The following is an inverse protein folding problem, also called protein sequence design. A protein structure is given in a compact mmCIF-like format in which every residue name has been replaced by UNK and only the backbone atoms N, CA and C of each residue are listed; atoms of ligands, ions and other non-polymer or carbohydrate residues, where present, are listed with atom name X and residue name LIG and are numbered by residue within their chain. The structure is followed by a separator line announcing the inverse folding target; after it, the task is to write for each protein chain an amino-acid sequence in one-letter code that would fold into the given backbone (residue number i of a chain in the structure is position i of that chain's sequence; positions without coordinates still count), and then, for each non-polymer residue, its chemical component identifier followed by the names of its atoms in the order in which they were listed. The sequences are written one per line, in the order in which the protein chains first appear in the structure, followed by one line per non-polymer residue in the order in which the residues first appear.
data_IF_424742939737
#
_entry.id   IF_424742939737
#
_cell.length_a   1.000
_cell.length_b   1.000
_cell.length_c   1.000
_cell.angle_alpha   90.00
_cell.angle_beta   90.00
_cell.angle_gamma   90.00
#
_symmetry.space_group_name_H-M   'P 1'
#
loop_
_entity.id
_entity.type
_entity.pdbx_description
1 polymer ?
#
# COMPACT_ATOMS: atom_id res chain seq x y z
N UNK A 1 -34.55 -11.41 40.76
CA UNK A 1 -34.60 -13.01 39.71
C UNK A 1 -34.41 -11.81 38.65
N UNK A 2 -33.48 -11.86 38.08
CA UNK A 2 -32.65 -11.01 37.07
C UNK A 2 -33.57 -12.10 35.68
N UNK A 3 -34.29 -10.93 34.58
CA UNK A 3 -34.76 -12.00 33.79
C UNK A 3 -33.95 -12.87 32.65
N UNK A 4 -34.01 -14.10 32.50
CA UNK A 4 -32.94 -14.44 31.31
C UNK A 4 -32.46 -13.66 29.63
N UNK A 5 -33.32 -13.00 29.73
CA UNK A 5 -33.05 -11.45 28.57
C UNK A 5 -32.11 -10.57 28.98
N UNK A 6 -32.14 -9.85 30.44
CA UNK A 6 -31.28 -9.36 30.92
C UNK A 6 -30.19 -9.85 30.64
N UNK A 7 -29.75 -10.39 31.04
CA UNK A 7 -28.29 -11.45 31.43
C UNK A 7 -27.53 -11.63 29.82
N UNK A 8 -28.90 -11.70 28.65
CA UNK A 8 -28.33 -11.75 27.40
C UNK A 8 -27.79 -10.61 26.97
N UNK A 9 -28.66 -9.38 27.39
CA UNK A 9 -28.27 -8.46 26.62
C UNK A 9 -26.92 -7.85 27.05
N UNK A 10 -25.98 -8.40 28.29
CA UNK A 10 -25.08 -7.85 29.13
C UNK A 10 -24.04 -8.91 28.29
N UNK A 11 -24.29 -9.83 28.26
CA UNK A 11 -23.47 -10.54 27.84
C UNK A 11 -23.03 -10.55 25.94
N UNK A 12 -23.94 -10.02 25.30
CA UNK A 12 -23.96 -9.40 23.79
C UNK A 12 -23.57 -7.97 23.69
N UNK A 13 -23.02 -7.07 25.11
CA UNK A 13 -22.89 -5.50 25.08
C UNK A 13 -21.50 -5.99 24.99
N UNK A 14 -20.73 -6.67 25.99
CA UNK A 14 -19.39 -7.12 26.28
C UNK A 14 -18.44 -7.35 25.33
N UNK A 15 -18.82 -8.42 24.28
CA UNK A 15 -18.10 -8.97 23.17
C UNK A 15 -17.86 -7.76 22.53
N UNK A 16 -19.23 -7.02 22.06
CA UNK A 16 -19.02 -6.09 20.93
C UNK A 16 -17.76 -4.55 21.54
N UNK A 17 -18.11 -4.11 22.88
CA UNK A 17 -17.20 -3.29 23.27
C UNK A 17 -15.61 -3.33 23.32
N UNK A 18 -15.79 -4.79 23.47
CA UNK A 18 -13.68 -5.38 23.16
C UNK A 18 -13.85 -5.28 21.57
N UNK A 19 -14.42 -6.32 20.74
CA UNK A 19 -13.91 -6.17 19.36
C UNK A 19 -14.04 -4.48 18.78
N UNK A 20 -15.22 -3.51 19.52
CA UNK A 20 -14.65 -2.50 19.10
C UNK A 20 -13.50 -1.86 19.48
N UNK A 21 -12.66 -1.67 20.47
CA UNK A 21 -11.45 -1.39 21.19
C UNK A 21 -10.31 -1.77 20.38
N UNK A 22 -10.16 -3.28 20.02
CA UNK A 22 -9.59 -4.43 19.16
C UNK A 22 -9.29 -3.64 17.88
N UNK A 23 -10.40 -2.86 17.25
CA UNK A 23 -10.64 -2.98 15.38
C UNK A 23 -9.87 -1.08 15.87
N UNK A 24 -10.39 -0.14 17.17
CA UNK A 24 -9.90 1.37 17.08
C UNK A 24 -8.35 0.60 17.54
N UNK A 25 -7.45 0.02 18.00
CA UNK A 25 -6.22 -0.29 18.37
C UNK A 25 -5.67 -0.95 17.54
N UNK A 26 -6.42 -1.57 16.37
CA UNK A 26 -5.43 -1.75 14.98
C UNK A 26 -5.49 -0.73 14.17
N UNK A 27 -7.03 -0.14 14.29
CA UNK A 27 -7.16 1.35 13.10
C UNK A 27 -5.65 2.88 13.37
N UNK A 28 -5.59 2.38 15.10
CA UNK A 28 -4.79 3.17 15.64
C UNK A 28 -3.03 3.02 15.14
N UNK A 29 -2.72 1.68 14.99
CA UNK A 29 -1.39 1.10 14.96
C UNK A 29 -1.17 1.09 13.32
N UNK A 30 -2.27 0.93 12.66
CA UNK A 30 -2.28 1.74 11.44
C UNK A 30 -1.66 2.97 10.67
N UNK A 31 -2.51 4.15 10.90
CA UNK A 31 -2.38 5.23 11.35
C UNK A 31 -1.19 5.54 12.00
N UNK A 32 -0.56 4.87 12.77
CA UNK A 32 0.84 4.92 13.30
C UNK A 32 2.33 4.47 11.92
N UNK A 33 2.03 3.20 11.96
CA UNK A 33 2.64 2.85 10.87
C UNK A 33 2.64 3.87 9.24
N UNK A 34 1.28 4.47 8.87
CA UNK A 34 1.56 5.10 7.75
C UNK A 34 2.15 6.91 7.87
N UNK A 35 2.02 7.57 9.32
CA UNK A 35 2.81 8.69 9.45
C UNK A 35 4.49 8.34 9.73
N UNK A 36 4.77 7.13 10.11
CA UNK A 36 5.78 6.48 10.22
C UNK A 36 6.38 6.64 9.01
N UNK A 37 5.83 6.01 7.81
CA UNK A 37 6.29 5.80 6.77
C UNK A 37 6.19 7.22 5.60
N UNK A 38 5.13 8.21 6.04
CA UNK A 38 5.18 9.45 5.07
C UNK A 38 6.34 10.14 5.75
N UNK A 39 7.13 10.20 7.10
CA UNK A 39 8.29 10.77 7.21
C UNK A 39 9.33 10.13 6.80
N UNK A 40 9.79 8.86 6.43
CA UNK A 40 10.68 8.22 5.81
C UNK A 40 10.86 8.16 3.89
N UNK A 41 9.81 8.68 3.18
CA UNK A 41 9.59 8.63 1.62
C UNK A 41 8.84 9.92 1.43
N UNK A 42 9.53 10.04 0.42
CA UNK A 42 8.10 11.15 -0.68
C UNK A 42 7.73 10.41 -1.51
N UNK A 43 6.07 10.79 -1.26
CA UNK A 43 5.10 10.60 -2.03
C UNK A 43 5.05 11.16 -3.66
N UNK A 44 4.78 10.44 -4.32
CA UNK A 44 4.91 10.68 -5.73
C UNK A 44 3.58 11.45 -6.40
N UNK A 45 3.76 12.75 -6.65
CA UNK A 45 2.28 13.32 -7.03
C UNK A 45 1.57 12.05 -8.14
N UNK A 46 0.16 12.23 -8.04
CA UNK A 46 -0.66 11.62 -8.69
C UNK A 46 -1.61 12.61 -9.70
N UNK A 47 -1.94 12.82 -10.11
CA UNK A 47 -2.96 13.23 -10.77
C UNK A 47 -3.17 13.26 -12.06
N UNK A 48 -4.61 13.55 -13.34
CA UNK A 48 -5.62 12.76 -13.83
C UNK A 48 -4.22 12.58 -15.17
N UNK A 49 -3.31 13.35 -15.16
CA UNK A 49 -2.54 13.14 -16.98
C UNK A 49 -1.79 12.12 -16.50
N UNK A 50 -1.30 11.38 -15.39
CA UNK A 50 -0.90 10.22 -14.76
C UNK A 50 -1.83 8.73 -15.10
N UNK A 51 -3.08 9.09 -14.83
CA UNK A 51 -4.02 7.94 -14.83
C UNK A 51 -4.02 7.61 -16.28
N UNK A 52 -4.30 8.95 -17.10
CA UNK A 52 -4.09 8.79 -18.41
C UNK A 52 -3.53 8.18 -19.17
N UNK A 53 -1.97 8.32 -18.92
CA UNK A 53 -0.53 7.53 -19.34
C UNK A 53 -0.73 6.21 -18.84
N UNK A 54 -1.04 5.79 -18.11
CA UNK A 54 -0.90 5.01 -17.31
C UNK A 54 -1.93 4.22 -18.07
N UNK A 55 -2.87 4.11 -18.66
CA UNK A 55 -3.96 3.35 -20.06
C UNK A 55 -3.24 3.45 -21.59
N UNK A 56 -2.22 3.82 -21.25
CA UNK A 56 -1.52 4.10 -22.39
C UNK A 56 -0.37 2.70 -22.32
N UNK A 57 0.18 2.42 -20.79
CA UNK A 57 1.26 1.60 -20.90
C UNK A 57 0.88 0.08 -21.39
N UNK A 58 0.17 -0.58 -21.34
CA UNK A 58 -0.69 -2.07 -21.96
C UNK A 58 -0.63 -3.13 -20.91
N UNK A 59 -0.16 -2.36 -19.33
CA UNK A 59 -0.19 -3.54 -18.37
C UNK A 59 -1.13 -4.06 -18.16
N UNK A 60 -1.46 -5.57 -17.51
CA UNK A 60 -2.87 -6.03 -17.29
C UNK A 60 -2.80 -5.66 -15.95
N UNK A 61 -2.54 -5.25 -15.13
CA UNK A 61 -2.78 -4.40 -14.07
C UNK A 61 -2.65 -3.35 -13.89
N UNK A 62 -3.60 -2.25 -13.73
CA UNK A 62 -3.85 -1.25 -14.22
C UNK A 62 -2.81 -0.42 -12.79
N UNK A 63 -3.15 -0.96 -11.63
CA UNK A 63 -2.04 -0.44 -10.23
C UNK A 63 -0.60 -0.64 -11.19
N UNK A 64 0.09 -1.21 -11.13
CA UNK A 64 1.41 -1.63 -11.47
C UNK A 64 1.37 -0.51 -12.97
N UNK A 65 0.25 0.30 -13.69
CA UNK A 65 0.66 0.34 -14.65
C UNK A 65 0.50 2.18 -14.43
N UNK A 66 -0.48 2.65 -13.21
CA UNK A 66 0.22 4.07 -12.41
C UNK A 66 0.88 4.35 -11.85
N UNK A 67 1.85 3.05 -10.80
CA UNK A 67 2.88 2.89 -10.77
C UNK A 67 4.35 3.27 -11.22
N UNK A 68 4.14 3.02 -12.70
CA UNK A 68 4.83 2.73 -13.87
C UNK A 68 5.01 4.30 -14.12
N UNK A 69 3.50 4.20 -14.51
CA UNK A 69 3.57 5.98 -15.03
C UNK A 69 3.72 7.29 -14.20
N UNK A 70 3.42 7.12 -12.97
CA UNK A 70 4.28 7.94 -11.87
C UNK A 70 5.49 8.05 -11.73
N UNK A 71 6.04 6.58 -12.03
CA UNK A 71 7.61 6.85 -11.96
C UNK A 71 8.37 7.71 -13.26
N UNK A 72 7.94 7.65 -14.06
CA UNK A 72 8.04 7.91 -15.17
C UNK A 72 7.88 9.33 -15.07
N UNK A 73 6.71 10.03 -14.82
CA UNK A 73 6.71 11.64 -14.29
C UNK A 73 7.17 11.77 -13.66
N UNK A 74 7.92 11.59 -12.20
CA UNK A 74 9.01 12.16 -11.64
C UNK A 74 10.01 11.31 -11.82
N UNK A 75 10.76 11.16 -13.12
CA UNK A 75 12.26 10.53 -13.45
C UNK A 75 12.60 9.54 -12.79
N UNK A 76 12.12 8.88 -11.82
CA UNK A 76 12.89 7.84 -10.98
C UNK A 76 13.36 7.06 -12.39
N UNK A 77 14.90 6.84 -11.12
CA UNK A 77 15.88 6.09 -11.82
C UNK A 77 15.12 4.66 -12.23
N UNK A 78 14.81 3.72 -10.94
CA UNK A 78 14.36 2.55 -11.45
C UNK A 78 12.73 2.48 -10.30
N UNK A 79 12.10 1.43 -10.30
CA UNK A 79 11.40 0.68 -9.55
C UNK A 79 12.22 -0.64 -9.11
N UNK A 80 12.02 -0.47 -7.90
CA UNK A 80 12.25 -2.10 -6.44
C UNK A 80 11.15 -2.80 -6.62
N UNK A 81 10.97 -4.14 -6.46
CA UNK A 81 9.97 -5.07 -6.36
C UNK A 81 10.10 -6.19 -6.52
N UNK A 82 9.36 -6.91 -5.65
CA UNK A 82 9.64 -8.13 -5.92
C UNK A 82 9.03 -9.04 -6.99
N UNK A 83 8.11 -8.36 -7.31
CA UNK A 83 6.85 -8.73 -8.54
C UNK A 83 7.91 -8.28 -10.06
N UNK A 84 9.12 -8.71 -10.97
CA UNK A 84 9.09 -7.90 -11.82
C UNK A 84 8.77 -8.31 -13.09
N UNK A 85 8.00 -9.03 -12.61
CA UNK A 85 7.44 -10.54 -13.70
C UNK A 85 6.30 -9.53 -14.57
N UNK A 86 5.77 -8.66 -13.65
CA UNK A 86 4.20 -7.80 -14.52
C UNK A 86 4.60 -6.70 -14.92
N UNK A 87 5.69 -6.16 -14.62
CA UNK A 87 6.63 -5.21 -15.53
C UNK A 87 7.22 -5.48 -16.33
N UNK A 88 7.14 -6.12 -17.51
CA UNK A 88 6.73 -5.90 -18.23
C UNK A 88 7.31 -5.07 -19.32
N UNK A 89 6.17 -4.65 -19.20
CA UNK A 89 6.49 -3.15 -19.81
C UNK A 89 6.03 -1.80 -19.56
N UNK A 90 7.27 -2.13 -18.39
CA UNK A 90 7.86 -1.07 -17.83
C UNK A 90 8.93 -0.08 -18.84
N UNK A 91 8.62 1.23 -19.16
CA UNK A 91 9.78 2.26 -19.70
C UNK A 91 10.74 2.96 -18.30
N UNK A 92 10.29 2.12 -17.01
CA UNK A 92 11.78 2.53 -15.92
C UNK A 92 11.88 1.12 -15.62
N UNK A 93 13.37 1.21 -15.33
CA UNK A 93 14.03 -0.03 -14.54
C UNK A 93 13.55 -0.44 -13.61
N UNK A 94 13.64 -2.23 -14.17
CA UNK A 94 12.62 -2.66 -12.72
C UNK A 94 14.02 -3.56 -12.24
N UNK A 95 14.15 -3.60 -10.74
CA UNK A 95 15.10 -4.11 -9.86
C UNK A 95 14.22 -5.17 -8.90
N UNK A 96 15.10 -6.50 -8.93
CA UNK A 96 14.43 -7.49 -7.42
C UNK A 96 15.11 -7.04 -6.57
N UNK A 97 14.66 -6.52 -5.14
CA UNK A 97 15.22 -6.04 -3.57
C UNK A 97 17.03 -6.43 -3.98
N UNK A 98 17.31 -7.88 -4.01
CA UNK A 98 18.49 -8.89 -4.40
C UNK A 98 19.27 -7.96 -5.29
N UNK A 99 18.49 -7.66 -6.35
CA UNK A 99 19.63 -7.11 -8.03
C UNK A 99 19.65 -5.79 -7.60
N UNK A 100 19.10 -5.35 -6.56
CA UNK A 100 18.95 -3.31 -6.65
C UNK A 100 19.87 -3.53 -5.54
N UNK A 101 20.07 -4.31 -4.11
CA UNK A 101 21.43 -4.17 -3.48
C UNK A 101 22.96 -4.04 -4.22
N UNK A 102 22.88 -5.47 -4.77
CA UNK A 102 24.37 -5.77 -5.49
C UNK A 102 24.60 -4.58 -6.35
N UNK A 103 23.13 -4.36 -7.51
CA UNK A 103 23.93 -2.81 -8.16
C UNK A 103 24.59 -1.65 -7.25
N UNK A 104 23.92 -1.25 -6.02
CA UNK A 104 24.12 -0.28 -5.01
C UNK A 104 25.73 -0.33 -4.52
N UNK A 105 26.45 -1.72 -4.88
CA UNK A 105 27.42 -2.22 -4.67
C UNK A 105 28.16 -2.14 -5.65
N UNK A 106 28.04 -1.87 -6.32
CA UNK A 106 28.95 -1.41 -7.79
C UNK A 106 29.04 -0.18 -7.73
N UNK A 107 28.46 0.75 -7.62
CA UNK A 107 28.26 1.90 -8.08
C UNK A 107 29.15 2.92 -7.03
#
# INVERSE_FOLDING_TARGET
MLTQKEILNEVFTLPIAEQSEIAVKIQNNINKAVRCLLLLVEVCRMDKQILQNAFSLNFTDYEDAVQCASALAENLDAIVTRNTKDYKNSLVKIYSPSKFLQFLQTV
#
